data_IF_945670340525
#
_entry.id   IF_945670340525
#
_cell.length_a   1.000
_cell.length_b   1.000
_cell.length_c   1.000
_cell.angle_alpha   90.00
_cell.angle_beta   90.00
_cell.angle_gamma   90.00
#
_symmetry.space_group_name_H-M   'P 1'
#
loop_
_entity.id
_entity.type
_entity.pdbx_description
1 polymer ?
#
# COMPACT_ATOMS: atom_id res chain seq x y z
N UNK A 1 -10.45 -5.86 10.28
CA UNK A 1 -8.60 -5.52 9.59
C UNK A 1 -9.43 -5.20 8.37
N UNK A 2 -8.25 -4.28 7.15
CA UNK A 2 -8.57 -4.16 6.03
C UNK A 2 -7.84 -5.64 5.48
N UNK A 3 -6.88 -5.85 5.82
CA UNK A 3 -6.07 -7.19 5.22
C UNK A 3 -5.80 -8.25 6.46
N UNK A 4 -5.54 -9.57 6.38
CA UNK A 4 -4.70 -10.32 7.07
C UNK A 4 -3.82 -11.33 6.46
N UNK A 5 -2.58 -11.65 6.93
CA UNK A 5 -1.86 -12.16 6.97
C UNK A 5 -2.05 -14.04 6.58
N UNK A 6 -1.91 -14.07 4.94
CA UNK A 6 -2.30 -15.71 4.97
C UNK A 6 -1.23 -16.70 4.70
N UNK A 7 -0.80 -17.03 5.60
CA UNK A 7 0.39 -18.14 5.15
C UNK A 7 0.15 -19.94 5.01
N UNK A 8 0.60 -19.41 3.44
CA UNK A 8 0.10 -20.74 2.56
C UNK A 8 0.61 -21.94 3.52
N UNK A 9 2.01 -22.10 3.82
CA UNK A 9 2.58 -23.03 4.14
C UNK A 9 1.58 -23.78 5.31
N UNK A 10 1.18 -23.08 6.39
CA UNK A 10 0.92 -23.07 8.29
C UNK A 10 -0.94 -23.62 7.47
N UNK A 11 -1.08 -23.04 6.29
CA UNK A 11 -2.56 -23.40 6.01
C UNK A 11 -2.45 -24.59 5.62
N UNK A 12 -1.81 -25.05 4.90
CA UNK A 12 -1.99 -26.20 4.19
C UNK A 12 -1.48 -27.63 4.81
N UNK A 13 -0.65 -27.27 6.24
CA UNK A 13 -0.21 -28.27 7.26
C UNK A 13 -1.28 -28.33 8.12
N UNK A 14 -2.12 -27.05 8.50
CA UNK A 14 -3.13 -27.40 9.03
C UNK A 14 -4.89 -27.95 8.51
N UNK A 15 -4.37 -28.19 7.52
CA UNK A 15 -5.93 -28.17 6.64
C UNK A 15 -5.73 -29.04 5.38
N UNK A 16 -4.81 -30.42 5.61
CA UNK A 16 -4.39 -31.10 4.50
C UNK A 16 -5.09 -31.99 4.26
N UNK A 17 -6.47 -32.19 5.98
CA UNK A 17 -7.34 -33.48 5.72
C UNK A 17 -8.43 -33.09 5.49
N UNK A 18 -8.62 -31.46 4.99
CA UNK A 18 -10.37 -31.13 4.63
C UNK A 18 -10.34 -31.73 3.33
N UNK A 19 -11.97 -31.81 2.90
CA UNK A 19 -12.33 -31.98 1.37
C UNK A 19 -12.55 -30.23 0.98
N UNK A 20 -12.67 -30.28 -0.57
CA UNK A 20 -12.95 -29.01 -0.68
C UNK A 20 -13.88 -27.82 -0.01
N UNK A 21 -15.18 -28.95 -0.07
CA UNK A 21 -16.57 -28.23 0.30
C UNK A 21 -16.22 -27.63 1.88
N UNK A 22 -15.28 -28.22 2.87
CA UNK A 22 -14.86 -28.07 4.26
C UNK A 22 -13.34 -26.65 4.08
N UNK A 23 -12.59 -26.73 3.43
CA UNK A 23 -11.72 -26.19 2.94
C UNK A 23 -12.41 -24.62 2.73
N UNK A 24 -13.32 -24.46 1.62
CA UNK A 24 -14.49 -23.28 0.95
C UNK A 24 -15.55 -22.82 2.27
N UNK A 25 -15.79 -23.68 3.45
CA UNK A 25 -16.47 -23.23 4.58
C UNK A 25 -15.23 -22.44 5.73
N UNK A 26 -14.23 -23.04 5.56
CA UNK A 26 -13.53 -23.07 6.42
C UNK A 26 -12.59 -21.53 6.37
N UNK A 27 -12.39 -20.78 4.82
CA UNK A 27 -12.33 -19.68 4.10
C UNK A 27 -13.20 -19.00 4.89
N UNK A 28 -13.99 -18.84 3.94
CA UNK A 28 -15.27 -18.03 4.72
C UNK A 28 -16.09 -17.55 6.35
N UNK A 29 -15.73 -18.55 6.93
CA UNK A 29 -15.82 -17.94 8.31
C UNK A 29 -14.49 -17.35 8.77
N UNK A 30 -13.02 -17.69 8.40
CA UNK A 30 -12.14 -17.17 8.63
C UNK A 30 -12.24 -15.70 7.97
N UNK A 31 -12.86 -15.17 7.03
CA UNK A 31 -12.91 -14.30 6.31
C UNK A 31 -13.85 -13.37 6.86
N UNK A 32 -14.82 -14.05 7.41
CA UNK A 32 -15.96 -13.05 8.23
C UNK A 32 -15.22 -12.79 9.47
N UNK A 33 -14.20 -13.80 10.34
CA UNK A 33 -13.68 -13.37 11.21
C UNK A 33 -12.75 -12.49 11.57
N UNK A 34 -11.89 -12.20 10.37
CA UNK A 34 -11.15 -11.11 10.19
C UNK A 34 -11.44 -9.65 9.99
N UNK A 35 -12.50 -10.00 9.29
CA UNK A 35 -13.63 -8.70 8.48
C UNK A 35 -14.38 -8.12 9.99
N UNK A 36 -14.92 -8.84 10.29
CA UNK A 36 -15.75 -8.29 12.03
C UNK A 36 -14.72 -8.03 13.05
N UNK A 37 -13.19 -8.79 12.98
CA UNK A 37 -12.92 -9.00 14.76
C UNK A 37 -13.56 -9.20 15.47
N UNK A 38 -14.72 -10.46 15.39
CA UNK A 38 -14.88 -11.03 16.53
C UNK A 38 -15.57 -12.19 16.37
N UNK A 39 -16.13 -13.11 17.04
CA UNK A 39 -16.26 -14.09 17.10
C UNK A 39 -17.64 -14.60 16.52
N UNK A 40 -17.76 -15.75 15.93
CA UNK A 40 -18.96 -16.18 15.32
C UNK A 40 -20.19 -16.82 16.15
N UNK A 41 -21.39 -16.20 16.01
CA UNK A 41 -22.26 -16.39 17.03
C UNK A 41 -22.96 -17.70 16.53
N UNK A 42 -22.91 -18.76 17.12
CA UNK A 42 -23.57 -20.36 16.78
C UNK A 42 -24.91 -20.24 15.31
N UNK A 43 -25.64 -19.94 15.47
CA UNK A 43 -26.60 -20.06 14.86
C UNK A 43 -26.11 -19.26 13.53
N UNK A 44 -25.27 -17.89 13.18
CA UNK A 44 -25.34 -17.29 12.10
C UNK A 44 -24.19 -17.92 11.35
N UNK A 45 -23.16 -19.22 12.09
CA UNK A 45 -22.34 -20.19 11.43
C UNK A 45 -22.96 -20.35 10.08
N UNK A 46 -23.84 -21.06 9.99
CA UNK A 46 -24.18 -21.71 8.55
C UNK A 46 -24.95 -20.86 7.54
N UNK A 47 -25.36 -19.55 7.75
CA UNK A 47 -25.48 -18.71 7.18
C UNK A 47 -23.72 -18.00 6.53
N UNK A 48 -23.20 -17.70 7.19
CA UNK A 48 -21.66 -16.74 6.98
C UNK A 48 -21.13 -17.97 6.15
N UNK A 49 -20.79 -19.44 6.20
CA UNK A 49 -20.58 -20.71 5.65
C UNK A 49 -21.41 -21.15 4.03
N UNK A 50 -22.60 -20.57 4.29
CA UNK A 50 -22.94 -20.65 3.03
C UNK A 50 -23.85 -22.28 3.33
N UNK A 51 -23.48 -22.63 4.34
CA UNK A 51 -23.88 -24.40 3.92
C UNK A 51 -25.70 -24.36 3.87
N UNK A 52 -25.64 -25.22 2.85
CA UNK A 52 -27.26 -25.11 2.67
C UNK A 52 -27.41 -27.07 2.70
N UNK A 53 -26.58 -27.80 1.71
CA UNK A 53 -27.18 -28.77 1.30
C UNK A 53 -26.56 -29.77 2.80
N UNK A 54 -27.32 -31.33 2.87
CA UNK A 54 -26.81 -31.96 4.02
C UNK A 54 -24.98 -32.23 4.05
N UNK A 55 -24.60 -32.50 3.02
CA UNK A 55 -22.98 -32.61 3.27
C UNK A 55 -22.28 -31.30 3.52
N UNK A 56 -22.33 -29.92 3.17
CA UNK A 56 -22.51 -28.68 3.63
C UNK A 56 -22.24 -28.56 5.04
N UNK A 57 -23.95 -28.42 5.69
CA UNK A 57 -23.71 -29.02 6.97
C UNK A 57 -22.75 -30.03 7.44
N UNK A 58 -22.73 -30.86 7.27
CA UNK A 58 -21.71 -31.69 7.87
C UNK A 58 -20.26 -31.58 7.61
N UNK A 59 -20.10 -30.71 6.82
CA UNK A 59 -18.52 -29.72 6.58
C UNK A 59 -18.71 -28.86 7.59
N UNK A 60 -19.47 -27.92 7.18
CA UNK A 60 -19.21 -27.01 8.88
C UNK A 60 -18.97 -27.49 9.75
N UNK A 61 -20.22 -28.35 10.56
CA UNK A 61 -20.12 -29.23 12.09
C UNK A 61 -18.34 -29.76 11.97
N UNK A 62 -17.99 -29.95 10.95
CA UNK A 62 -16.72 -30.99 10.98
C UNK A 62 -15.30 -30.21 11.13
N UNK A 63 -15.53 -28.60 10.37
CA UNK A 63 -14.68 -27.82 10.06
C UNK A 63 -15.00 -26.80 11.83
N UNK A 64 -16.02 -27.10 12.61
CA UNK A 64 -16.28 -25.68 13.32
C UNK A 64 -15.88 -26.79 14.69
N UNK A 65 -15.65 -28.02 14.69
CA UNK A 65 -15.31 -28.86 15.71
C UNK A 65 -13.45 -28.85 15.61
N UNK A 66 -13.03 -28.64 14.82
CA UNK A 66 -11.74 -28.83 13.97
C UNK A 66 -11.22 -27.58 14.67
N UNK A 67 -11.34 -26.28 14.13
CA UNK A 67 -10.81 -24.94 14.23
C UNK A 67 -11.41 -24.02 15.52
N UNK A 68 -12.59 -24.34 15.86
CA UNK A 68 -13.19 -23.51 16.79
C UNK A 68 -13.59 -23.80 17.80
N UNK A 69 -13.59 -23.07 19.08
CA UNK A 69 -14.18 -23.89 20.61
C UNK A 69 -15.51 -22.75 20.25
N UNK A 70 -16.25 -23.54 21.23
CA UNK A 70 -17.59 -22.80 21.46
C UNK A 70 -17.67 -22.43 23.09
N UNK A 71 -17.76 -20.97 23.05
CA UNK A 71 -17.77 -20.55 24.03
C UNK A 71 -18.70 -18.93 24.39
N UNK A 72 -19.59 -19.17 25.54
CA UNK A 72 -21.00 -18.64 25.32
C UNK A 72 -21.80 -18.51 24.57
N UNK A 73 -21.99 -19.29 22.98
CA UNK A 73 -22.36 -19.46 22.26
C UNK A 73 -21.65 -18.46 20.74
N UNK A 74 -20.34 -18.23 20.97
CA UNK A 74 -19.95 -17.93 20.15
C UNK A 74 -18.64 -18.67 19.98
N UNK A 75 -18.21 -18.81 18.45
CA UNK A 75 -17.30 -19.98 18.53
C UNK A 75 -16.20 -18.79 18.04
N UNK A 76 -15.03 -19.07 18.52
CA UNK A 76 -13.53 -18.55 18.24
C UNK A 76 -12.73 -19.64 18.11
N UNK A 77 -11.95 -19.21 16.80
CA UNK A 77 -10.56 -19.63 16.26
C UNK A 77 -9.47 -18.93 17.16
N UNK A 78 -8.66 -19.75 17.99
CA UNK A 78 -7.41 -19.58 18.41
C UNK A 78 -6.20 -18.95 17.62
N UNK A 79 -6.02 -19.00 16.60
CA UNK A 79 -4.93 -18.79 15.03
C UNK A 79 -5.79 -17.15 15.07
N UNK A 80 -6.94 -17.20 15.00
CA UNK A 80 -7.37 -15.59 14.27
C UNK A 80 -7.28 -14.61 15.87
N UNK A 81 -7.58 -15.25 16.69
CA UNK A 81 -7.52 -14.07 17.84
C UNK A 81 -5.90 -13.71 18.39
N UNK A 82 -5.07 -14.78 17.77
CA UNK A 82 -3.69 -14.05 17.98
C UNK A 82 -3.31 -13.19 16.85
N UNK A 83 -3.36 -13.19 15.78
CA UNK A 83 -3.30 -12.51 15.07
C UNK A 83 -4.11 -11.01 14.93
N UNK A 84 -5.54 -11.31 15.26
CA UNK A 84 -6.23 -9.63 15.94
C UNK A 84 -5.42 -9.36 16.99
N UNK A 85 -4.51 -9.97 18.21
CA UNK A 85 -4.11 -9.12 19.06
C UNK A 85 -2.88 -8.97 18.61
N UNK A 86 -2.04 -9.26 18.13
CA UNK A 86 -0.92 -8.57 16.99
C UNK A 86 -1.59 -7.35 16.11
N UNK A 87 -2.28 -7.46 15.58
CA UNK A 87 -2.79 -6.47 14.86
C UNK A 87 -3.23 -4.91 15.74
N UNK A 88 -4.27 -5.42 16.68
CA UNK A 88 -4.27 -4.19 17.91
C UNK A 88 -3.32 -3.76 18.32
N UNK A 89 -2.54 -4.36 19.02
CA UNK A 89 -0.99 -3.74 19.20
C UNK A 89 -0.46 -3.44 18.37
N UNK A 90 -0.34 -3.89 17.02
CA UNK A 90 0.27 -2.72 16.16
C UNK A 90 -0.57 -1.38 15.67
N UNK A 91 -1.20 -1.54 15.65
CA UNK A 91 -2.54 -0.19 15.65
C UNK A 91 -2.70 0.39 16.37
N UNK A 92 -2.87 0.37 18.04
CA UNK A 92 -2.38 1.50 19.22
C UNK A 92 -0.97 1.97 19.12
N UNK A 93 -0.42 1.11 18.85
CA UNK A 93 1.15 1.91 18.49
C UNK A 93 0.95 3.28 17.28
N UNK A 94 0.45 2.53 16.34
CA UNK A 94 0.62 3.30 15.08
C UNK A 94 -0.21 4.31 15.10
N UNK A 95 -1.32 4.59 16.26
CA UNK A 95 -2.54 5.69 16.26
C UNK A 95 -1.47 6.64 17.47
N UNK A 96 -0.91 6.18 18.34
CA UNK A 96 -0.12 6.91 19.42
C UNK A 96 1.15 7.45 18.37
N UNK A 97 2.01 6.75 17.90
CA UNK A 97 2.46 7.53 16.98
C UNK A 97 2.31 8.93 16.12
N UNK A 98 1.03 8.81 15.49
CA UNK A 98 0.50 9.46 14.50
C UNK A 98 0.48 10.73 15.45
N UNK A 99 -0.95 10.26 16.77
CA UNK A 99 -1.05 11.70 17.48
C UNK A 99 0.71 12.27 17.86
N UNK A 100 1.28 11.83 18.37
CA UNK A 100 2.38 12.33 18.91
C UNK A 100 2.89 13.15 17.76
N UNK A 101 2.92 12.72 16.08
CA UNK A 101 3.22 13.57 15.37
C UNK A 101 2.58 14.73 14.86
N UNK A 102 1.06 14.38 14.97
CA UNK A 102 -0.32 15.45 14.73
C UNK A 102 0.43 16.67 16.08
N UNK A 103 0.60 16.37 16.88
CA UNK A 103 0.48 17.24 18.21
C UNK A 103 1.89 18.21 17.52
N UNK A 104 3.61 17.40 17.50
CA UNK A 104 4.22 18.00 17.11
C UNK A 104 4.16 18.98 16.04
N UNK A 105 3.36 18.94 14.85
CA UNK A 105 3.13 19.69 14.09
C UNK A 105 2.49 21.06 14.30
N UNK A 106 1.49 20.27 15.58
CA UNK A 106 0.59 21.80 15.94
C UNK A 106 1.55 22.56 17.24
N UNK A 107 2.66 22.34 17.54
CA UNK A 107 3.59 23.14 18.75
C UNK A 107 4.15 23.71 17.45
N UNK A 108 4.71 22.69 16.69
CA UNK A 108 5.47 23.77 15.85
C UNK A 108 4.89 25.39 15.30
N UNK A 109 3.84 24.35 14.65
CA UNK A 109 3.00 25.42 14.15
C UNK A 109 2.63 26.74 15.17
N UNK A 110 2.09 26.26 16.39
CA UNK A 110 1.84 27.42 17.42
C UNK A 110 3.06 28.33 17.96
N UNK A 111 4.69 27.80 17.92
CA UNK A 111 5.70 28.55 17.90
C UNK A 111 5.94 29.38 17.00
N UNK A 112 5.63 29.11 15.83
CA UNK A 112 6.01 29.52 14.56
C UNK A 112 4.89 31.03 14.77
N UNK A 113 3.74 30.72 14.76
CA UNK A 113 3.07 31.72 15.42
C UNK A 113 3.16 33.01 16.26
N UNK A 114 3.75 32.16 17.21
CA UNK A 114 3.91 32.71 18.42
C UNK A 114 6.20 33.42 18.37
N UNK A 115 6.84 33.63 17.78
CA UNK A 115 7.87 34.37 16.87
C UNK A 115 7.40 34.97 16.24
N UNK A 116 6.57 35.06 15.14
CA UNK A 116 5.82 36.11 14.19
C UNK A 116 5.09 37.65 15.45
N UNK A 117 4.20 37.30 15.99
CA UNK A 117 3.67 38.06 17.10
C UNK A 117 4.86 38.37 17.57
N UNK A 118 5.64 37.99 18.40
CA UNK A 118 6.71 38.45 18.87
C UNK A 118 7.53 39.60 18.19
N UNK A 119 7.75 39.15 16.86
CA UNK A 119 8.14 40.06 15.97
C UNK A 119 7.96 41.36 16.12
N UNK A 120 6.94 41.14 15.59
CA UNK A 120 5.28 42.59 15.28
C UNK A 120 5.30 43.66 16.54
N UNK A 121 5.57 42.98 17.76
CA UNK A 121 5.79 43.44 19.51
C UNK A 121 7.13 44.65 19.34
N UNK A 122 8.37 44.18 18.53
CA UNK A 122 9.76 44.39 18.88
C UNK A 122 9.67 45.69 18.09
N UNK A 123 9.31 45.84 16.64
CA UNK A 123 9.18 46.80 15.93
C UNK A 123 8.03 48.01 15.64
N UNK A 124 8.20 48.52 17.38
CA UNK A 124 7.40 49.92 17.09
C UNK A 124 8.61 50.64 17.25
N UNK A 125 9.37 50.84 16.31
CA UNK A 125 10.57 51.95 15.72
C UNK A 125 10.24 52.03 14.44
N UNK A 126 9.74 53.62 14.32
CA UNK A 126 9.54 54.26 13.17
C UNK A 126 10.57 53.99 11.46
N UNK A 127 10.20 53.48 10.73
CA UNK A 127 10.59 53.63 9.47
C UNK A 127 9.51 53.54 8.32
N UNK A 128 8.55 54.57 7.79
CA UNK A 128 7.85 54.43 6.80
C UNK A 128 8.40 54.04 5.50
N UNK A 129 7.71 52.94 4.25
CA UNK A 129 8.65 52.32 3.47
C UNK A 129 7.45 52.05 2.73
N UNK A 130 7.43 52.34 1.21
CA UNK A 130 6.06 52.38 0.66
C UNK A 130 5.94 51.36 0.37
N UNK A 131 4.46 50.98 -0.17
CA UNK A 131 3.79 50.09 -0.18
C UNK A 131 3.85 50.29 -1.86
N UNK A 132 4.50 48.81 -2.17
CA UNK A 132 4.22 48.24 -3.97
C UNK A 132 3.15 46.98 -3.61
N UNK A 133 1.50 47.51 -3.83
CA UNK A 133 0.92 46.16 -4.37
C UNK A 133 1.18 45.76 -5.54
N UNK A 134 0.88 44.30 -5.51
CA UNK A 134 0.58 43.29 -6.71
C UNK A 134 0.07 42.82 -6.15
N UNK A 135 -1.91 42.86 -5.99
CA UNK A 135 -2.97 41.70 -6.29
C UNK A 135 -2.37 40.24 -6.95
N UNK A 136 -2.92 39.15 -6.28
CA UNK A 136 -3.61 38.67 -6.94
C UNK A 136 -3.99 37.88 -8.39
N UNK A 137 -3.54 37.40 -9.18
CA UNK A 137 -4.21 36.39 -10.26
C UNK A 137 -3.90 35.28 -10.77
N UNK A 138 -4.91 34.41 -10.04
CA UNK A 138 -4.98 32.86 -10.53
C UNK A 138 -5.56 33.04 -11.83
N UNK A 139 -4.71 32.71 -13.18
CA UNK A 139 -5.08 32.30 -14.60
C UNK A 139 -4.04 31.28 -14.91
N UNK A 140 -5.03 30.43 -15.32
CA UNK A 140 -4.64 29.28 -15.76
C UNK A 140 -3.80 29.93 -17.18
N UNK A 141 -2.72 29.00 -16.91
CA UNK A 141 -1.71 29.34 -18.28
C UNK A 141 -1.02 27.99 -18.47
N UNK A 142 -1.37 27.20 -19.33
CA UNK A 142 -0.62 26.37 -20.32
C UNK A 142 0.77 27.14 -20.96
N UNK A 143 1.65 26.55 -20.98
CA UNK A 143 2.42 26.87 -22.00
C UNK A 143 4.45 26.85 -20.99
N UNK A 144 4.34 25.21 -21.64
CA UNK A 144 6.18 24.90 -22.44
C UNK A 144 7.42 26.07 -22.17
N UNK A 145 8.02 25.36 -21.25
CA UNK A 145 9.49 25.86 -21.25
C UNK A 145 10.43 25.67 -20.36
N UNK A 146 10.96 24.48 -20.71
CA UNK A 146 12.36 23.82 -20.03
C UNK A 146 13.05 22.31 -20.50
N UNK A 147 14.42 22.64 -21.10
CA UNK A 147 14.40 21.95 -21.73
C UNK A 147 14.34 20.55 -22.44
N UNK A 148 13.82 19.92 -23.43
CA UNK A 148 13.70 18.59 -24.64
C UNK A 148 15.06 17.85 -24.98
N UNK A 149 16.00 19.09 -24.78
CA UNK A 149 17.46 18.97 -25.48
C UNK A 149 17.91 18.53 -24.98
N UNK A 150 18.55 17.28 -24.38
CA UNK A 150 19.77 16.75 -23.43
C UNK A 150 19.38 14.92 -22.86
N UNK A 151 18.21 15.03 -22.35
CA UNK A 151 18.06 13.37 -21.95
C UNK A 151 18.04 12.42 -22.79
N UNK A 152 18.32 12.28 -23.67
CA UNK A 152 18.82 10.96 -24.79
C UNK A 152 19.66 10.28 -24.79
N UNK A 153 20.77 10.94 -23.31
CA UNK A 153 21.99 10.11 -23.49
C UNK A 153 22.56 10.20 -22.21
N UNK A 154 21.73 9.96 -20.90
CA UNK A 154 22.40 9.86 -19.79
C UNK A 154 22.59 8.17 -19.05
N UNK A 155 23.47 8.12 -19.28
CA UNK A 155 24.12 6.81 -18.95
C UNK A 155 25.10 6.48 -17.75
N UNK A 156 24.93 7.98 -17.42
CA UNK A 156 25.41 8.01 -15.91
C UNK A 156 24.39 7.70 -14.43
N UNK A 157 24.82 7.33 -13.78
CA UNK A 157 23.80 6.68 -12.51
C UNK A 157 23.70 7.99 -11.77
N UNK A 158 24.63 8.86 -11.59
CA UNK A 158 24.41 10.18 -10.99
C UNK A 158 23.48 10.86 -11.51
N UNK A 159 23.93 11.40 -12.91
CA UNK A 159 23.34 12.30 -13.98
C UNK A 159 21.73 11.62 -13.58
N UNK A 160 21.56 10.31 -14.09
CA UNK A 160 20.30 9.53 -14.53
C UNK A 160 19.19 9.71 -12.72
N UNK A 161 19.76 9.77 -11.80
CA UNK A 161 19.65 9.94 -10.16
C UNK A 161 18.94 11.68 -10.26
N UNK A 162 20.33 12.44 -10.25
CA UNK A 162 19.71 14.01 -10.34
C UNK A 162 18.52 14.29 -11.03
N UNK A 163 18.28 14.27 -12.07
CA UNK A 163 17.15 13.90 -13.08
C UNK A 163 15.88 13.68 -12.65
N UNK A 164 15.87 12.53 -12.32
CA UNK A 164 14.93 11.70 -11.58
C UNK A 164 14.37 12.48 -10.10
N UNK A 165 15.66 13.11 -9.58
CA UNK A 165 14.77 14.01 -8.28
C UNK A 165 14.38 15.08 -8.94
N UNK A 166 14.57 15.53 -10.06
CA UNK A 166 14.03 16.78 -10.30
C UNK A 166 12.84 16.28 -11.46
N UNK A 167 12.45 15.41 -11.68
CA UNK A 167 10.89 15.12 -11.83
C UNK A 167 9.93 15.47 -10.90
N UNK A 168 8.60 16.03 -11.26
CA UNK A 168 7.34 16.22 -10.90
C UNK A 168 7.01 14.28 -10.74
N UNK A 169 6.48 14.76 -9.17
CA UNK A 169 5.34 13.47 -9.42
C UNK A 169 6.25 11.49 -9.26
N UNK A 170 7.82 11.90 -9.56
CA UNK A 170 8.64 10.83 -9.69
C UNK A 170 8.72 10.37 -8.65
N UNK A 171 8.56 10.63 -7.47
CA UNK A 171 8.84 10.16 -5.89
C UNK A 171 10.04 10.14 -5.25
N UNK A 172 10.88 11.37 -6.59
CA UNK A 172 12.41 11.39 -5.42
C UNK A 172 13.25 10.06 -5.50
N UNK A 173 14.08 10.46 -4.73
CA UNK A 173 15.69 9.23 -4.74
C UNK A 173 15.22 8.03 -3.82
N UNK A 174 14.27 8.47 -3.21
CA UNK A 174 14.13 7.19 -1.63
C UNK A 174 12.89 6.28 -3.05
N UNK A 175 12.28 6.29 -4.09
CA UNK A 175 11.58 5.45 -5.03
C UNK A 175 13.00 4.90 -5.63
N UNK A 176 13.68 5.43 -6.49
CA UNK A 176 14.68 4.74 -7.12
C UNK A 176 15.63 3.95 -6.32
N UNK A 177 15.89 4.43 -4.91
CA UNK A 177 17.08 3.36 -3.90
C UNK A 177 16.02 1.98 -4.00
N UNK A 178 14.61 2.11 -3.87
CA UNK A 178 13.71 0.67 -3.65
C UNK A 178 13.77 -0.01 -4.74
N UNK A 179 13.68 0.59 -6.20
CA UNK A 179 14.21 0.09 -7.45
C UNK A 179 14.78 -0.82 -7.58
N UNK A 180 16.24 0.19 -7.14
CA UNK A 180 17.44 -0.57 -6.80
C UNK A 180 18.05 -1.81 -5.91
N UNK A 181 17.15 -2.04 -4.95
CA UNK A 181 17.12 -2.76 -4.14
C UNK A 181 16.32 -4.30 -4.56
N UNK A 182 15.49 -4.01 -4.88
CA UNK A 182 14.31 -4.51 -5.21
C UNK A 182 14.34 -5.75 -6.53
N UNK A 183 14.99 -4.57 -7.82
CA UNK A 183 15.26 -5.29 -9.24
C UNK A 183 16.93 -5.03 -9.20
N UNK A 184 16.89 -6.72 -9.79
CA UNK A 184 18.21 -6.61 -10.33
C UNK A 184 18.06 -7.31 -11.67
N UNK A 185 18.98 -7.68 -12.71
CA UNK A 185 20.87 -6.38 -12.60
C UNK A 185 20.52 -4.85 -12.45
N UNK A 186 21.06 -4.31 -12.11
CA UNK A 186 20.98 -2.37 -11.18
C UNK A 186 21.26 -1.83 -12.63
N UNK A 187 22.05 -2.33 -13.66
CA UNK A 187 22.07 -2.16 -15.39
C UNK A 187 20.81 -1.49 -16.05
N UNK A 188 19.84 -2.33 -15.87
CA UNK A 188 18.68 -2.87 -15.87
C UNK A 188 17.30 -1.47 -15.56
N UNK A 189 17.69 -0.97 -14.22
CA UNK A 189 16.92 -0.72 -12.98
C UNK A 189 17.31 0.79 -13.81
N UNK A 190 18.77 1.65 -13.96
CA UNK A 190 19.12 2.90 -14.63
C UNK A 190 18.78 2.45 -16.46
N UNK A 191 18.70 1.77 -17.24
CA UNK A 191 17.88 2.04 -18.39
C UNK A 191 16.48 2.21 -18.38
N UNK A 192 15.77 1.78 -17.54
CA UNK A 192 14.23 1.69 -17.32
C UNK A 192 14.22 3.50 -17.10
N UNK A 193 14.44 3.87 -15.90
CA UNK A 193 14.88 5.51 -15.79
C UNK A 193 15.29 6.17 -16.22
N UNK A 194 16.44 6.14 -17.45
CA UNK A 194 17.13 7.27 -18.77
C UNK A 194 15.35 6.72 -19.59
N UNK A 195 14.84 5.65 -20.25
CA UNK A 195 13.73 5.91 -21.04
C UNK A 195 13.08 6.44 -20.64
N UNK A 196 12.59 6.69 -18.86
CA UNK A 196 11.14 7.14 -18.58
C UNK A 196 11.87 8.76 -18.62
N UNK A 197 12.57 9.29 -18.30
CA UNK A 197 13.45 10.59 -18.39
C UNK A 197 13.48 10.79 -19.98
N UNK A 198 13.80 10.33 -20.47
CA UNK A 198 13.69 10.36 -22.71
C UNK A 198 12.44 11.10 -22.84
N UNK A 199 11.04 10.78 -22.24
CA UNK A 199 9.79 11.27 -23.00
C UNK A 199 9.36 11.33 -21.94
N UNK A 200 8.34 12.83 -21.88
CA UNK A 200 7.60 13.28 -20.96
C UNK A 200 6.26 12.27 -20.75
N UNK A 201 6.22 12.07 -19.49
CA UNK A 201 5.70 10.92 -19.16
C UNK A 201 4.62 11.99 -18.04
N UNK A 202 3.09 11.60 -18.28
CA UNK A 202 1.91 11.95 -17.25
C UNK A 202 2.15 11.27 -15.87
N UNK A 203 2.77 9.91 -15.91
CA UNK A 203 3.22 9.57 -14.87
C UNK A 203 4.60 8.42 -14.79
N UNK A 204 5.19 8.81 -14.17
CA UNK A 204 6.94 8.41 -14.74
C UNK A 204 7.18 7.24 -13.48
N UNK A 205 6.12 6.98 -12.35
CA UNK A 205 6.59 5.51 -11.41
C UNK A 205 5.75 4.49 -12.20
N UNK A 206 4.67 5.04 -12.49
CA UNK A 206 4.01 3.63 -13.04
C UNK A 206 4.38 2.70 -14.25
N UNK A 207 4.87 4.04 -15.61
CA UNK A 207 5.72 3.58 -16.92
C UNK A 207 6.91 2.78 -16.25
N UNK A 208 7.98 3.35 -15.10
CA UNK A 208 9.24 2.59 -14.32
C UNK A 208 8.78 1.02 -14.11
N UNK A 209 7.78 1.06 -13.43
CA UNK A 209 7.16 -0.41 -13.11
C UNK A 209 6.46 -1.09 -14.46
N UNK A 210 6.03 -0.40 -15.32
CA UNK A 210 5.43 -1.40 -16.28
C UNK A 210 6.50 -2.00 -16.88
N UNK A 211 7.96 -1.28 -17.30
CA UNK A 211 8.97 -1.36 -18.20
C UNK A 211 9.95 -2.48 -17.33
N UNK A 212 9.38 -2.63 -15.95
CA UNK A 212 10.34 -3.65 -14.72
C UNK A 212 9.38 -4.56 -14.44
N UNK A 213 8.41 -4.57 -15.17
CA UNK A 213 7.51 -6.02 -15.04
C UNK A 213 7.47 -6.88 -16.52
N UNK A 214 7.53 -5.82 -17.61
CA UNK A 214 7.28 -6.39 -18.95
C UNK A 214 8.29 -7.67 -18.94
N UNK A 215 9.88 -7.54 -18.28
CA UNK A 215 10.62 -8.54 -19.04
C UNK A 215 10.35 -10.11 -18.18
N UNK A 216 9.27 -10.49 -17.35
CA UNK A 216 9.00 -11.48 -17.12
C UNK A 216 7.97 -12.25 -17.34
N UNK A 217 7.57 -11.74 -18.62
CA UNK A 217 7.47 -12.43 -20.10
C UNK A 217 8.34 -13.12 -20.71
N UNK A 218 8.68 -14.38 -19.93
CA UNK A 218 9.80 -15.16 -21.09
C UNK A 218 9.19 -14.94 -22.51
N UNK A 219 10.39 -14.44 -23.48
CA UNK A 219 10.02 -14.73 -24.75
C UNK A 219 9.61 -16.61 -25.13
N UNK A 220 9.85 -16.96 -24.47
CA UNK A 220 10.04 -18.63 -24.74
C UNK A 220 9.31 -19.63 -23.27
N UNK A 221 7.78 -18.62 -23.26
CA UNK A 221 6.80 -19.73 -22.26
C UNK A 221 6.09 -20.87 -23.36
N UNK A 222 6.09 -22.07 -23.68
CA UNK A 222 5.66 -22.76 -24.37
C UNK A 222 4.21 -23.29 -23.46
N UNK A 223 4.12 -22.97 -22.45
CA UNK A 223 2.69 -22.48 -22.10
C UNK A 223 1.65 -21.45 -22.60
N UNK A 224 2.22 -20.73 -23.29
CA UNK A 224 1.31 -19.37 -23.81
C UNK A 224 0.50 -20.08 -25.06
N UNK A 225 0.83 -21.25 -25.41
CA UNK A 225 -0.02 -21.24 -27.00
C UNK A 225 -1.38 -22.56 -26.45
N UNK A 226 -0.88 -23.23 -25.66
CA UNK A 226 -1.75 -24.03 -24.75
C UNK A 226 -3.55 -23.58 -24.40
N UNK A 227 -3.14 -22.60 -23.88
CA UNK A 227 -4.76 -21.49 -23.94
C UNK A 227 -5.38 -20.67 -24.87
N UNK A 228 -4.94 -20.91 -26.32
CA UNK A 228 -6.00 -20.83 -27.13
C UNK A 228 -6.70 -21.44 -27.92
N UNK A 229 -6.38 -23.16 -27.76
CA UNK A 229 -7.09 -23.95 -28.32
C UNK A 229 -8.50 -24.59 -27.30
N UNK A 230 -8.62 -23.89 -26.39
CA UNK A 230 -9.99 -25.16 -25.51
C UNK A 230 -10.63 -23.40 -24.73
N UNK A 231 -11.02 -22.73 -25.92
CA UNK A 231 -12.86 -22.08 -25.47
C UNK A 231 -13.69 -22.48 -27.12
#
# INVERSE_FOLDING_TARGET
>A
MKYFPFWISDYLGATGTLSPAEHGIYLLLLTHYFRHENGIEREFAGIISRARTRTEKAALKRVLAMFFTLENGVCRNARAEDELAKYRQKSAKNTANAQKRWQKDKDAIASANAHAIAGALVDTGHHATPMQSQSSDRSSGYCAGAPAAGAAQLRDKGAIFTAWKALPDGGGGGFVNNLLREHKPEARVLEALAKTLAEPRNDPKAYVLAVLRQSWRRPDDPLAEYLVGVI
#
